data_IF_324319363567
#
_entry.id   IF_324319363567
#
_cell.length_a   1.000
_cell.length_b   1.000
_cell.length_c   1.000
_cell.angle_alpha   90.00
_cell.angle_beta   90.00
_cell.angle_gamma   90.00
#
_symmetry.space_group_name_H-M   'P 1'
#
loop_
_entity.id
_entity.type
_entity.pdbx_description
1 polymer ?
#
# COMPACT_ATOMS: atom_id res chain seq x y z
N UNK A 1 -8.54 -7.71 7.22
CA UNK A 1 -8.18 -6.74 6.02
C UNK A 1 -8.28 -5.34 6.48
N UNK A 2 -9.30 -4.92 7.01
CA UNK A 2 -9.27 -3.59 7.61
C UNK A 2 -8.20 -2.95 8.40
N UNK A 3 -7.48 -3.65 9.16
CA UNK A 3 -6.41 -2.86 10.32
C UNK A 3 -5.28 -3.25 8.98
N UNK A 4 -4.99 -3.78 8.12
CA UNK A 4 -4.31 -3.91 6.94
C UNK A 4 -4.41 -2.43 5.58
N UNK A 5 -5.83 -2.29 5.78
CA UNK A 5 -6.26 -0.80 5.40
C UNK A 5 -5.41 0.23 5.76
N UNK A 6 -6.39 0.27 7.38
CA UNK A 6 -5.53 1.32 8.30
C UNK A 6 -4.04 1.90 8.48
N UNK A 7 -3.45 0.61 8.46
CA UNK A 7 -2.27 0.91 8.78
C UNK A 7 -1.33 1.48 7.23
N UNK A 8 -2.16 1.04 5.75
CA UNK A 8 -1.82 1.53 4.68
C UNK A 8 -2.27 3.14 4.75
N UNK A 9 -3.79 3.13 4.63
CA UNK A 9 -4.11 4.61 4.46
C UNK A 9 -3.58 5.68 5.79
N UNK A 10 -2.78 5.69 6.96
CA UNK A 10 -2.09 6.22 7.83
C UNK A 10 -1.06 6.32 7.63
N UNK A 11 -0.14 5.67 7.28
CA UNK A 11 1.36 4.91 6.97
C UNK A 11 1.67 5.03 8.40
N UNK A 12 1.25 4.06 8.84
CA UNK A 12 1.40 3.69 10.23
C UNK A 12 2.96 2.71 10.47
N UNK A 13 3.59 2.55 11.15
CA UNK A 13 4.62 1.52 11.35
C UNK A 13 3.59 0.67 11.43
N UNK A 14 4.49 -0.79 11.16
CA UNK A 14 3.76 -1.99 11.40
C UNK A 14 3.48 -2.58 12.77
N UNK A 15 4.20 -2.05 13.40
CA UNK A 15 5.57 -2.78 14.96
C UNK A 15 3.68 -1.85 15.68
N UNK A 16 2.48 -1.51 15.23
CA UNK A 16 1.93 -0.53 15.86
C UNK A 16 0.58 -1.68 16.65
N UNK A 17 0.42 -3.07 15.83
CA UNK A 17 -0.29 -3.62 16.43
C UNK A 17 0.65 -4.40 17.66
N UNK A 18 1.69 -4.46 17.94
CA UNK A 18 2.44 -4.51 18.84
C UNK A 18 2.61 -3.68 20.07
N UNK A 19 2.42 -2.13 20.15
CA UNK A 19 1.90 -1.78 21.48
C UNK A 19 0.55 -2.02 22.28
N UNK A 20 1.02 -1.30 23.32
CA UNK A 20 0.54 -1.78 24.66
C UNK A 20 -0.85 -1.07 24.64
N UNK A 21 -0.93 0.28 24.29
CA UNK A 21 -2.16 1.14 24.17
C UNK A 21 -3.28 0.24 23.02
N UNK A 22 -2.65 0.00 21.78
CA UNK A 22 -3.48 -0.70 20.41
C UNK A 22 -3.78 -2.00 21.08
N UNK A 23 -3.27 -2.73 22.27
CA UNK A 23 -3.69 -3.94 22.47
C UNK A 23 -4.81 -3.83 23.52
N UNK A 24 -4.42 -3.16 24.11
CA UNK A 24 -5.58 -2.90 25.43
C UNK A 24 -7.13 -2.19 24.79
N UNK A 25 -6.87 -1.40 24.06
CA UNK A 25 -7.88 -0.85 23.48
C UNK A 25 -8.47 -1.67 22.15
N UNK A 26 -8.25 -2.24 21.38
CA UNK A 26 -8.75 -3.45 20.75
C UNK A 26 -9.21 -4.66 21.24
N UNK A 27 -7.86 -5.06 21.93
CA UNK A 27 -8.42 -6.14 22.94
C UNK A 27 -9.24 -6.42 23.99
N UNK A 28 -8.94 -5.18 24.78
CA UNK A 28 -9.98 -5.31 25.99
C UNK A 28 -11.17 -4.33 25.48
N UNK A 29 -11.10 -3.23 25.31
CA UNK A 29 -12.34 -2.40 24.96
C UNK A 29 -13.23 -2.98 24.00
N UNK A 30 -12.55 -3.08 22.63
CA UNK A 30 -13.83 -2.95 21.60
C UNK A 30 -14.29 -4.65 21.65
N UNK A 31 -13.23 -5.87 21.20
CA UNK A 31 -13.32 -7.22 21.53
C UNK A 31 -12.47 -8.29 22.30
N UNK A 32 -12.87 -8.52 23.27
CA UNK A 32 -12.24 -9.79 24.21
C UNK A 32 -11.59 -10.83 23.51
N UNK A 33 -12.43 -11.07 22.44
CA UNK A 33 -12.07 -12.32 21.80
C UNK A 33 -11.13 -11.81 20.88
N UNK A 34 -10.40 -10.94 20.10
CA UNK A 34 -9.74 -10.47 19.47
C UNK A 34 -8.45 -11.09 20.08
N UNK A 35 -7.73 -11.89 19.14
CA UNK A 35 -6.18 -12.30 19.38
C UNK A 35 -5.56 -11.40 18.78
N UNK A 36 -4.68 -10.81 19.79
CA UNK A 36 -3.07 -9.92 19.61
C UNK A 36 -2.45 -10.29 18.12
N UNK A 37 -2.27 -9.73 17.27
CA UNK A 37 -1.43 -10.02 15.85
C UNK A 37 -0.51 -9.75 15.91
N UNK A 38 0.71 -10.30 15.27
CA UNK A 38 2.40 -9.96 15.64
C UNK A 38 2.72 -9.05 14.46
N UNK A 39 3.37 -7.87 14.32
CA UNK A 39 4.17 -7.52 12.79
C UNK A 39 4.42 -7.86 12.21
N UNK A 40 4.33 -9.49 12.12
CA UNK A 40 4.95 -10.37 10.66
C UNK A 40 3.46 -10.87 10.58
N UNK A 41 2.35 -10.76 11.00
CA UNK A 41 0.80 -11.08 10.54
C UNK A 41 0.47 -10.06 9.86
N UNK A 42 1.02 -8.77 10.13
CA UNK A 42 0.34 -7.53 9.96
C UNK A 42 1.05 -7.29 8.68
N UNK A 43 2.42 -7.13 8.12
CA UNK A 43 2.98 -7.26 7.31
C UNK A 43 2.68 -7.84 6.32
N UNK A 44 2.29 -9.04 6.24
CA UNK A 44 1.62 -10.30 5.64
C UNK A 44 0.54 -9.66 5.02
N UNK A 45 -0.60 -9.11 5.69
CA UNK A 45 -1.59 -8.78 5.54
C UNK A 45 -1.46 -7.36 4.45
N UNK A 46 -0.70 -6.76 4.89
CA UNK A 46 -0.66 -5.34 4.11
C UNK A 46 0.19 -6.11 2.87
N UNK A 47 0.98 -6.56 3.13
CA UNK A 47 1.46 -7.07 1.19
C UNK A 47 0.34 -7.91 0.79
N UNK A 48 -0.18 -8.95 1.11
CA UNK A 48 -1.67 -9.34 0.36
C UNK A 48 -2.62 -8.23 -0.31
N UNK A 49 -3.00 -7.06 1.05
CA UNK A 49 -3.72 -5.65 0.40
C UNK A 49 -3.07 -5.35 -0.99
N UNK A 50 -1.82 -5.08 -0.81
CA UNK A 50 -1.29 -4.45 -1.92
C UNK A 50 -0.98 -5.64 -3.13
N UNK A 51 -1.03 -6.92 -2.90
CA UNK A 51 -0.68 -7.61 -4.33
C UNK A 51 -2.44 -7.37 -4.95
N UNK A 52 -3.33 -7.42 -3.92
CA UNK A 52 -4.86 -7.31 -4.70
C UNK A 52 -5.01 -5.74 -5.30
N UNK A 53 -4.57 -5.07 -4.83
CA UNK A 53 -4.46 -3.64 -5.32
C UNK A 53 -3.74 -3.31 -6.75
N UNK A 54 -3.13 -3.34 -6.69
CA UNK A 54 -1.80 -3.88 -7.64
C UNK A 54 -2.66 -4.41 -9.18
N UNK A 55 -2.74 -5.94 -8.63
CA UNK A 55 -3.80 -6.69 -9.54
C UNK A 55 -4.75 -5.76 -10.15
N UNK A 56 -5.63 -5.28 -9.49
CA UNK A 56 -6.91 -4.42 -9.68
C UNK A 56 -6.34 -2.92 -10.73
N UNK A 57 -4.99 -2.45 -10.13
CA UNK A 57 -5.19 -1.43 -11.46
C UNK A 57 -3.86 -2.22 -12.67
N UNK A 58 -3.77 -3.10 -12.47
CA UNK A 58 -3.56 -3.82 -13.80
C UNK A 58 -4.18 -4.18 -14.51
N UNK A 59 -5.35 -4.81 -14.37
CA UNK A 59 -6.39 -4.85 -14.91
C UNK A 59 -7.07 -3.77 -15.24
N UNK A 60 -7.21 -2.99 -14.49
CA UNK A 60 -7.99 -1.61 -15.04
C UNK A 60 -7.03 -0.77 -15.68
N UNK A 61 -5.91 -0.84 -15.89
CA UNK A 61 -5.31 -0.04 -16.78
C UNK A 61 -4.88 -0.89 -18.33
N UNK A 62 -5.29 -2.78 -18.40
CA UNK A 62 -5.23 -3.33 -19.63
C UNK A 62 -7.05 -3.16 -20.13
N UNK A 63 -7.55 -2.21 -19.34
CA UNK A 63 -8.74 -1.91 -19.93
C UNK A 63 -8.89 -0.31 -20.38
N UNK A 64 -8.07 0.14 -20.34
CA UNK A 64 -8.15 1.19 -21.18
C UNK A 64 -7.71 1.20 -22.79
N UNK A 65 -8.75 2.07 -22.99
CA UNK A 65 -8.48 2.11 -24.81
C UNK A 65 -7.77 3.34 -25.48
N UNK A 66 -7.08 4.04 -24.65
CA UNK A 66 -5.98 5.17 -24.96
C UNK A 66 -4.75 4.81 -24.60
N UNK A 67 -3.67 6.22 -24.61
CA UNK A 67 -2.72 5.80 -24.79
C UNK A 67 -2.11 5.93 -23.17
N UNK A 68 -1.43 5.25 -22.93
CA UNK A 68 -0.46 4.64 -21.69
C UNK A 68 0.76 5.19 -21.55
N UNK A 69 1.27 6.32 -21.24
CA UNK A 69 2.77 6.84 -20.95
C UNK A 69 3.38 6.32 -19.69
N UNK A 70 4.13 5.88 -19.68
CA UNK A 70 5.35 5.22 -18.96
C UNK A 70 6.50 6.36 -18.31
N UNK A 71 6.89 6.49 -17.13
CA UNK A 71 7.98 7.40 -16.76
C UNK A 71 8.92 6.50 -16.02
N UNK A 72 10.25 6.25 -16.30
CA UNK A 72 10.98 5.96 -14.80
C UNK A 72 11.82 7.05 -14.16
N UNK A 73 11.61 7.14 -12.85
CA UNK A 73 12.58 7.96 -12.50
C UNK A 73 13.56 7.58 -11.45
N UNK A 74 14.96 7.54 -11.52
CA UNK A 74 15.79 6.70 -10.86
C UNK A 74 16.52 7.82 -9.93
N UNK A 75 16.59 7.28 -8.68
CA UNK A 75 17.96 8.05 -7.91
C UNK A 75 19.08 7.10 -7.00
N UNK A 76 19.32 7.91 -6.36
CA UNK A 76 20.93 6.72 -5.39
C UNK A 76 20.27 7.62 -4.01
N UNK A 77 20.19 6.80 -3.07
CA UNK A 77 20.30 7.27 -1.65
C UNK A 77 21.87 7.36 -0.80
N UNK A 78 22.34 7.91 -1.09
CA UNK A 78 24.20 8.01 -0.37
C UNK A 78 24.04 7.26 1.14
N UNK A 79 22.87 7.56 1.86
CA UNK A 79 22.68 7.21 3.41
C UNK A 79 22.75 5.36 3.15
N UNK A 80 22.51 4.97 2.20
CA UNK A 80 22.10 3.14 1.99
C UNK A 80 22.85 2.65 1.00
N UNK A 81 23.43 3.69 0.50
CA UNK A 81 24.50 2.89 -1.06
C UNK A 81 23.48 2.12 -1.51
N UNK A 82 22.32 2.28 -2.01
CA UNK A 82 20.96 1.74 -2.92
C UNK A 82 20.79 2.97 -3.71
N UNK A 83 20.55 2.13 -5.04
CA UNK A 83 19.57 2.66 -6.27
C UNK A 83 18.30 2.65 -5.83
N UNK A 84 17.64 3.17 -6.42
CA UNK A 84 15.90 3.40 -6.59
C UNK A 84 15.10 3.67 -7.84
N UNK A 85 14.42 2.74 -8.13
CA UNK A 85 13.68 3.63 -9.02
C UNK A 85 12.06 3.33 -8.92
N UNK A 86 11.51 4.22 -9.36
CA UNK A 86 10.09 4.26 -9.60
C UNK A 86 9.24 4.49 -11.00
N UNK A 87 8.35 3.34 -11.41
CA UNK A 87 7.75 3.71 -12.31
C UNK A 87 6.42 4.15 -12.32
N UNK A 88 5.81 4.94 -12.72
CA UNK A 88 4.82 6.08 -13.11
C UNK A 88 4.19 5.50 -14.79
N UNK A 89 2.60 5.17 -14.20
CA UNK A 89 2.03 5.48 -15.15
C UNK A 89 1.01 6.39 -15.93
N UNK A 90 1.06 7.27 -16.57
CA UNK A 90 0.37 8.54 -17.13
C UNK A 90 -0.82 8.28 -18.06
N UNK A 91 -1.72 8.78 -17.52
CA UNK A 91 -3.19 8.26 -18.73
C UNK A 91 -4.33 9.62 -18.80
N UNK A 92 -4.87 9.29 -19.44
CA UNK A 92 -6.31 10.58 -19.46
C UNK A 92 -7.78 9.65 -19.27
N UNK A 93 -8.09 10.01 -18.60
CA UNK A 93 -9.78 9.10 -18.34
C UNK A 93 -10.53 9.45 -18.84
N UNK A 94 -11.78 8.42 -18.68
CA UNK A 94 -12.61 9.16 -18.98
C UNK A 94 -13.22 10.58 -18.69
N UNK A 95 -13.51 11.06 -17.49
CA UNK A 95 -13.81 12.51 -17.66
C UNK A 95 -12.07 13.18 -17.87
N UNK A 96 -11.66 13.12 -18.76
CA UNK A 96 -10.54 13.77 -19.12
C UNK A 96 -9.59 14.35 -18.43
N UNK A 97 -9.06 14.01 -17.10
CA UNK A 97 -8.50 14.01 -16.07
C UNK A 97 -7.20 13.41 -16.61
N UNK A 98 -6.12 13.87 -16.44
CA UNK A 98 -4.80 13.12 -16.56
C UNK A 98 -4.99 12.68 -14.88
N UNK A 99 -4.54 11.55 -15.11
CA UNK A 99 -4.16 10.40 -13.93
C UNK A 99 -2.24 10.03 -14.13
N UNK A 100 -2.31 9.66 -12.60
CA UNK A 100 -1.02 8.94 -12.55
C UNK A 100 -0.74 8.08 -11.56
N UNK A 101 -0.15 6.84 -11.67
CA UNK A 101 -0.48 5.97 -10.50
C UNK A 101 1.22 5.15 -10.59
N UNK A 102 1.29 4.68 -9.56
CA UNK A 102 2.74 4.28 -9.32
C UNK A 102 2.19 2.86 -9.65
N UNK A 103 3.64 2.14 -10.11
CA UNK A 103 3.21 0.46 -10.23
C UNK A 103 4.81 -0.03 -9.55
N UNK A 104 5.75 0.82 -9.45
CA UNK A 104 6.88 -0.06 -8.59
C UNK A 104 7.82 1.09 -8.21
#
# INVERSE_FOLDING_TARGET
MDLARMIAQHDYPLRIVEHEGFRVFFCQGLQPLFKSICRNTARSDVLKLYDEEKEKLMQFLGSIQGRIAITTDMWTCNNQRKGYMTVTSHFIDDSWKLQSRLLR
#
